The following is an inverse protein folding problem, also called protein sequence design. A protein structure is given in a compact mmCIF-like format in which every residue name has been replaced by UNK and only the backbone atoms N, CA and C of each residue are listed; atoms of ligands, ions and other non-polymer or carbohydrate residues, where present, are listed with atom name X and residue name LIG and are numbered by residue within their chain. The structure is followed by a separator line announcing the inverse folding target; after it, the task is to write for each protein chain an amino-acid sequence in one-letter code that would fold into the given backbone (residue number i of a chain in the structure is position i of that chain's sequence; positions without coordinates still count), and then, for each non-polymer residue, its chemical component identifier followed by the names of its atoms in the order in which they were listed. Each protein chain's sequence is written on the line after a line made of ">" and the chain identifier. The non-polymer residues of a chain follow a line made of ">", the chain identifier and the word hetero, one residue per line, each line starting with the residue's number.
data_IF_930510701869
#
_entry.id   IF_930510701869
#
_cell.length_a   1.000
_cell.length_b   1.000
_cell.length_c   1.000
_cell.angle_alpha   90.00
_cell.angle_beta   90.00
_cell.angle_gamma   90.00
#
_symmetry.space_group_name_H-M   'P 1'
#
loop_
_entity.id
_entity.type
_entity.pdbx_description
1 polymer ?
#
# COMPACT_ATOMS: atom_id res chain seq x y z
N UNK A 1 6.25 -20.49 -9.99
CA UNK A 1 5.11 -19.71 -10.11
C UNK A 1 5.46 -18.06 -11.14
N UNK A 2 4.35 -18.35 -12.35
CA UNK A 2 4.64 -17.03 -13.34
C UNK A 2 4.20 -15.65 -12.31
N UNK A 3 4.86 -14.41 -12.42
CA UNK A 3 4.32 -13.09 -11.79
C UNK A 3 3.07 -12.08 -12.98
N UNK A 4 2.26 -11.74 -12.47
CA UNK A 4 1.52 -11.04 -13.20
C UNK A 4 1.91 -9.96 -13.38
N UNK A 5 1.60 -9.17 -14.76
CA UNK A 5 1.98 -8.26 -15.48
C UNK A 5 1.12 -6.89 -15.08
N UNK A 6 0.06 -7.50 -15.67
CA UNK A 6 -1.45 -6.49 -15.78
C UNK A 6 -1.36 -5.85 -14.33
N UNK A 7 -1.25 -4.61 -14.05
CA UNK A 7 -1.28 -3.64 -12.91
C UNK A 7 -2.60 -3.48 -12.28
N UNK A 8 -2.54 -3.40 -10.72
CA UNK A 8 -3.48 -3.32 -9.67
C UNK A 8 -3.65 -1.90 -9.46
N UNK A 9 -4.61 -1.03 -9.82
CA UNK A 9 -3.90 0.38 -9.73
C UNK A 9 -4.94 0.87 -8.32
N UNK A 10 -6.29 0.58 -8.27
CA UNK A 10 -7.36 0.86 -7.52
C UNK A 10 -8.80 1.42 -8.75
N UNK A 11 -8.55 1.40 -9.90
CA UNK A 11 -9.40 1.36 -10.86
C UNK A 11 -10.26 0.67 -11.79
N UNK A 12 -9.83 -0.69 -11.05
CA UNK A 12 -10.56 -2.06 -11.80
C UNK A 12 -11.92 -1.91 -11.16
N UNK A 13 -12.75 -2.80 -12.72
CA UNK A 13 -13.94 -3.02 -12.82
C UNK A 13 -13.95 -4.61 -11.39
N UNK A 14 -15.03 -4.22 -10.42
CA UNK A 14 -14.56 -5.04 -9.48
C UNK A 14 -15.96 -6.20 -9.75
N UNK A 15 -16.34 -6.12 -10.27
CA UNK A 15 -17.44 -7.51 -11.27
C UNK A 15 -16.56 -8.61 -11.56
N UNK A 16 -16.43 -9.62 -10.84
CA UNK A 16 -16.12 -10.68 -11.28
C UNK A 16 -14.09 -10.90 -11.22
N UNK A 17 -14.39 -9.88 -10.30
CA UNK A 17 -12.64 -10.08 -9.50
C UNK A 17 -12.90 -10.93 -8.48
N UNK A 18 -11.08 -12.05 -8.50
CA UNK A 18 -10.90 -12.83 -7.17
C UNK A 18 -11.18 -11.79 -6.33
N UNK A 19 -11.59 -12.67 -4.95
CA UNK A 19 -11.31 -11.73 -3.89
C UNK A 19 -9.95 -11.18 -3.26
N UNK A 20 -8.35 -11.90 -3.77
CA UNK A 20 -7.59 -11.30 -3.43
C UNK A 20 -7.29 -9.86 -4.36
N UNK A 21 -7.75 -9.82 -5.52
CA UNK A 21 -7.47 -8.70 -6.49
C UNK A 21 -8.25 -7.96 -5.91
N UNK A 22 -9.70 -7.91 -5.83
CA UNK A 22 -10.00 -7.57 -5.22
C UNK A 22 -9.88 -6.54 -4.11
N UNK A 23 -9.62 -7.23 -2.96
CA UNK A 23 -8.52 -6.60 -1.76
C UNK A 23 -7.40 -5.59 -2.43
N UNK A 24 -6.84 -6.31 -2.90
CA UNK A 24 -5.82 -5.27 -3.36
C UNK A 24 -5.75 -4.06 -3.96
N UNK A 25 -7.30 -3.96 -4.98
CA UNK A 25 -7.56 -3.30 -6.08
C UNK A 25 -8.18 -1.91 -4.65
N UNK A 26 -8.90 -2.36 -3.85
CA UNK A 26 -9.31 -1.66 -2.59
C UNK A 26 -8.16 -1.04 -1.94
N UNK A 27 -7.19 -1.25 -1.62
CA UNK A 27 -6.17 -0.93 -1.18
C UNK A 27 -5.67 0.12 -1.84
N UNK A 28 -5.32 0.07 -3.38
CA UNK A 28 -4.90 1.19 -4.26
C UNK A 28 -5.66 2.38 -4.49
N UNK A 29 -6.90 1.81 -4.58
CA UNK A 29 -7.99 2.80 -5.27
C UNK A 29 -7.95 4.08 -3.62
N UNK A 30 -8.07 3.30 -1.69
CA UNK A 30 -8.10 3.98 -0.89
C UNK A 30 -6.41 5.21 -0.82
N UNK A 31 -5.39 4.58 -1.17
CA UNK A 31 -4.24 5.19 -1.15
C UNK A 31 -3.81 5.98 -2.37
N UNK A 32 -4.43 6.12 -3.76
CA UNK A 32 -4.48 7.02 -4.30
C UNK A 32 -5.10 7.57 -4.96
N UNK A 33 -6.28 8.16 -4.06
CA UNK A 33 -7.50 8.76 -4.13
C UNK A 33 -7.44 9.35 -2.79
N UNK A 34 -5.95 8.89 -1.58
CA UNK A 34 -5.86 9.50 -0.19
C UNK A 34 -7.44 9.40 0.81
N UNK A 35 -7.90 8.29 0.87
CA UNK A 35 -9.17 8.34 1.26
C UNK A 35 -8.78 7.45 2.41
N UNK A 36 -8.92 8.35 3.57
CA UNK A 36 -8.29 7.28 4.95
C UNK A 36 -9.65 6.68 5.58
N UNK A 37 -10.70 6.69 5.22
CA UNK A 37 -11.90 5.78 5.35
C UNK A 37 -11.87 5.10 4.83
N UNK A 38 -11.79 4.37 3.76
CA UNK A 38 -11.42 3.42 3.07
C UNK A 38 -10.15 2.42 3.31
N UNK A 39 -9.12 3.89 3.72
CA UNK A 39 -7.82 2.55 3.83
C UNK A 39 -8.19 1.45 5.65
N UNK A 40 -8.57 2.39 6.33
CA UNK A 40 -8.92 2.10 7.70
C UNK A 40 -10.09 0.92 7.52
N UNK A 41 -10.55 0.82 6.18
CA UNK A 41 -11.35 -0.18 5.73
C UNK A 41 -10.57 -1.54 5.64
N UNK A 42 -9.47 -0.96 4.82
CA UNK A 42 -8.76 -2.49 4.26
C UNK A 42 -7.76 -3.11 5.20
N UNK A 43 -7.56 -2.47 6.54
CA UNK A 43 -6.87 -3.06 7.24
C UNK A 43 -7.64 -3.49 8.39
N UNK A 44 -7.17 -4.71 8.76
CA UNK A 44 -7.88 -5.00 10.09
C UNK A 44 -8.03 -3.92 11.37
N UNK A 45 -9.00 -3.74 12.33
CA UNK A 45 -8.85 -2.92 13.39
C UNK A 45 -8.30 -3.75 15.21
N UNK A 46 -7.07 -4.35 15.02
CA UNK A 46 -6.52 -4.74 16.17
C UNK A 46 -5.20 -4.49 16.43
N UNK A 47 -4.74 -5.02 17.52
CA UNK A 47 -2.99 -4.36 17.88
C UNK A 47 -2.11 -5.50 17.32
N UNK A 48 -2.58 -6.66 16.35
CA UNK A 48 -1.78 -7.39 15.81
C UNK A 48 -1.41 -6.92 14.40
N UNK A 49 -1.45 -6.08 13.55
CA UNK A 49 -1.48 -5.64 12.43
C UNK A 49 0.07 -4.75 12.87
N UNK A 50 0.78 -5.11 11.90
CA UNK A 50 2.03 -4.11 11.57
C UNK A 50 2.43 -3.88 10.04
N UNK A 51 2.91 -2.71 9.77
CA UNK A 51 3.80 -2.27 8.61
C UNK A 51 5.11 -1.75 8.91
N UNK A 52 6.05 -2.11 8.23
CA UNK A 52 7.45 -1.68 8.08
C UNK A 52 7.58 -1.50 6.26
N UNK A 53 6.93 0.04 6.45
CA UNK A 53 7.32 0.41 4.57
C UNK A 53 8.35 1.54 5.08
N UNK A 54 8.40 1.96 3.75
CA UNK A 54 9.90 3.03 3.37
C UNK A 54 10.00 4.29 4.34
N UNK A 55 8.90 4.69 4.64
CA UNK A 55 9.28 6.16 5.27
C UNK A 55 9.80 5.88 6.42
N UNK A 56 10.06 4.43 7.33
CA UNK A 56 10.98 4.47 8.50
C UNK A 56 9.95 4.09 9.63
N UNK A 57 10.58 3.17 10.06
CA UNK A 57 10.04 2.77 11.60
C UNK A 57 9.39 2.14 11.64
N UNK A 58 9.12 1.27 12.62
CA UNK A 58 7.89 -0.08 12.48
C UNK A 58 6.56 0.49 13.45
N UNK A 59 5.47 0.20 12.54
CA UNK A 59 4.32 1.17 13.32
C UNK A 59 3.19 -0.55 14.01
N UNK A 60 2.99 -0.38 14.70
CA UNK A 60 2.23 -1.67 15.57
C UNK A 60 0.54 -0.79 15.91
N UNK A 61 -0.28 -1.38 15.51
CA UNK A 61 -1.70 -0.87 15.74
C UNK A 61 -2.26 -0.26 14.65
N UNK A 62 -3.56 -0.03 14.36
CA UNK A 62 -4.26 0.72 13.82
C UNK A 62 -3.72 2.43 13.92
N UNK A 63 -3.57 2.65 15.28
CA UNK A 63 -3.56 4.05 15.68
C UNK A 63 -1.96 4.91 14.74
N UNK A 64 -0.94 4.07 14.97
CA UNK A 64 0.27 4.16 14.34
C UNK A 64 0.34 4.34 13.09
N UNK A 65 -0.43 2.93 12.54
CA UNK A 65 -0.66 2.89 10.91
C UNK A 65 -1.17 4.54 10.20
N UNK A 66 -2.68 4.61 11.04
CA UNK A 66 -3.52 5.74 10.45
C UNK A 66 -2.27 7.10 10.50
N UNK A 67 -1.77 7.19 11.27
CA UNK A 67 -0.90 8.59 11.34
C UNK A 67 -0.18 8.31 9.97
N UNK A 68 0.68 7.64 9.75
CA UNK A 68 1.83 7.07 8.83
C UNK A 68 0.58 7.97 7.40
N UNK A 69 -0.85 7.68 7.17
CA UNK A 69 -1.08 7.62 6.09
C UNK A 69 -1.97 9.25 6.23
N UNK A 70 -2.36 9.44 7.43
CA UNK A 70 -2.45 10.89 7.72
C UNK A 70 -1.51 12.12 7.11
N UNK A 71 -0.76 11.71 7.06
CA UNK A 71 0.54 12.60 7.31
C UNK A 71 1.06 12.42 5.83
N UNK A 72 0.79 11.19 4.85
CA UNK A 72 0.97 11.35 3.72
C UNK A 72 -0.10 12.10 2.74
N UNK A 73 -1.32 11.43 3.40
CA UNK A 73 -2.43 11.88 2.58
C UNK A 73 -2.38 13.86 2.99
N UNK A 74 -2.20 14.08 3.83
CA UNK A 74 -2.31 15.25 4.11
C UNK A 74 -1.04 16.44 3.35
N UNK A 75 0.17 15.76 3.45
CA UNK A 75 1.45 16.29 3.14
C UNK A 75 1.32 17.15 1.87
N UNK A 76 2.08 17.76 1.21
CA UNK A 76 2.51 18.17 0.19
C UNK A 76 2.68 17.54 -1.39
N UNK A 77 3.27 16.20 -1.14
CA UNK A 77 3.43 15.23 -2.12
C UNK A 77 2.36 14.98 -2.26
N UNK A 78 2.27 14.44 -3.63
CA UNK A 78 0.98 13.73 -4.16
C UNK A 78 1.70 12.72 -4.92
N UNK A 79 1.20 11.53 -4.40
CA UNK A 79 1.89 9.96 -4.60
C UNK A 79 0.89 9.27 -5.22
N UNK A 80 1.32 8.44 -6.30
CA UNK A 80 0.87 7.49 -7.01
C UNK A 80 1.66 6.39 -7.14
N UNK A 81 0.49 4.82 -6.71
CA UNK A 81 1.19 3.91 -7.43
C UNK A 81 0.75 3.09 -7.63
N UNK A 82 1.15 1.80 -8.51
CA UNK A 82 0.10 0.42 -9.23
C UNK A 82 1.28 -0.73 -8.89
N UNK A 83 0.90 -1.80 -8.86
CA UNK A 83 0.56 -3.00 -8.14
C UNK A 83 1.30 -4.07 -9.62
N UNK A 84 2.51 -4.45 -9.53
CA UNK A 84 2.79 -5.44 -10.62
C UNK A 84 3.86 -5.99 -10.60
N UNK A 85 3.93 -6.88 -11.62
CA UNK A 85 5.10 -8.23 -11.42
C UNK A 85 5.04 -8.57 -9.77
N UNK A 86 3.70 -9.46 -9.52
CA UNK A 86 3.43 -9.91 -8.33
C UNK A 86 2.82 -11.15 -8.29
N UNK A 87 2.92 -12.14 -7.20
CA UNK A 87 2.43 -13.27 -7.18
C UNK A 87 1.42 -13.02 -5.99
N UNK A 88 0.40 -13.83 -5.55
CA UNK A 88 -0.64 -14.28 -4.97
C UNK A 88 -0.71 -15.42 -4.23
N UNK A 89 -0.73 -15.64 -2.94
CA UNK A 89 -0.60 -17.38 -2.55
C UNK A 89 -1.25 -17.20 -1.41
N UNK A 90 -2.47 -17.87 -1.29
CA UNK A 90 -3.46 -18.30 -0.46
C UNK A 90 -3.48 -19.27 0.32
N UNK A 91 -3.85 -19.39 1.55
CA UNK A 91 -3.71 -20.61 2.30
C UNK A 91 -5.28 -20.41 3.55
N UNK A 92 -6.33 -20.93 3.59
CA UNK A 92 -6.61 -20.80 3.98
C UNK A 92 -7.59 -19.61 4.22
N UNK A 93 -8.02 -19.02 5.77
CA UNK A 93 -8.33 -17.90 6.05
C UNK A 93 -7.11 -16.52 5.73
N UNK A 94 -6.09 -16.88 5.12
CA UNK A 94 -5.02 -15.55 4.67
C UNK A 94 -4.49 -16.17 3.30
N UNK A 95 -4.23 -14.95 2.59
CA UNK A 95 -3.61 -14.69 1.26
C UNK A 95 -2.49 -12.96 1.88
N UNK A 96 -1.18 -13.94 1.11
CA UNK A 96 -0.33 -12.89 1.14
C UNK A 96 0.37 -12.25 -0.58
N UNK A 97 0.70 -11.20 -0.61
CA UNK A 97 0.83 -10.73 -2.16
C UNK A 97 2.02 -10.26 -2.45
N UNK A 98 3.19 -10.71 -3.16
CA UNK A 98 4.56 -10.26 -3.21
C UNK A 98 4.67 -9.65 -4.59
N UNK A 99 5.27 -8.45 -4.79
CA UNK A 99 5.32 -7.68 -5.78
C UNK A 99 6.47 -6.20 -6.16
N UNK A 100 5.73 -6.15 -7.05
CA UNK A 100 6.76 -4.04 -7.07
C UNK A 100 5.77 -3.27 -7.33
N UNK A 101 5.37 -2.18 -6.99
CA UNK A 101 4.87 -0.70 -6.90
C UNK A 101 5.58 0.46 -7.59
N UNK A 102 5.21 0.61 -8.93
CA UNK A 102 6.07 1.68 -9.27
C UNK A 102 4.68 3.02 -9.80
N UNK A 103 5.53 4.11 -9.62
CA UNK A 103 4.47 5.03 -9.42
C UNK A 103 5.44 6.44 -9.59
N UNK A 104 4.70 7.46 -8.95
CA UNK A 104 5.57 8.52 -8.97
C UNK A 104 5.34 9.56 -7.92
N UNK A 105 5.54 10.20 -7.24
CA UNK A 105 5.28 11.38 -6.74
C UNK A 105 5.56 12.92 -6.77
N UNK A 106 5.13 13.57 -6.25
CA UNK A 106 4.70 14.99 -7.50
C UNK A 106 4.58 16.06 -6.13
N UNK A 107 5.68 17.20 -6.45
CA UNK A 107 5.68 18.07 -5.18
C UNK A 107 5.89 19.49 -6.45
N UNK A 108 4.72 20.51 -6.74
CA UNK A 108 4.82 21.40 -7.43
C UNK A 108 4.90 20.83 -8.71
N UNK A 109 5.99 21.46 -9.53
CA UNK A 109 6.25 20.55 -10.96
C UNK A 109 7.31 19.65 -10.69
N UNK A 110 7.62 19.36 -9.77
CA UNK A 110 8.54 18.14 -9.34
C UNK A 110 8.16 16.85 -9.73
N UNK A 111 8.15 16.11 -10.51
CA UNK A 111 8.03 14.41 -10.79
C UNK A 111 8.79 13.22 -10.40
N UNK A 112 8.95 12.55 -9.90
CA UNK A 112 10.23 12.00 -8.97
C UNK A 112 9.62 10.54 -9.33
N UNK A 113 9.78 9.30 -10.05
CA UNK A 113 9.59 8.19 -10.23
C UNK A 113 9.88 6.80 -9.34
N UNK A 114 9.03 6.18 -9.02
CA UNK A 114 9.03 5.77 -7.57
C UNK A 114 9.31 3.89 -7.76
N UNK A 115 10.22 3.27 -7.56
CA UNK A 115 9.80 1.81 -7.69
C UNK A 115 10.22 1.06 -5.68
N UNK A 116 9.52 0.24 -5.65
CA UNK A 116 9.29 0.34 -4.41
C UNK A 116 8.93 -1.45 -4.56
N UNK A 117 9.79 -2.50 -3.82
CA UNK A 117 9.24 -3.80 -3.60
C UNK A 117 8.61 -4.04 -2.31
N UNK A 118 7.35 -4.96 -2.70
CA UNK A 118 6.22 -4.37 -1.71
C UNK A 118 5.62 -6.30 -1.49
N UNK A 119 5.05 -6.27 -0.21
CA UNK A 119 4.66 -7.77 0.51
C UNK A 119 3.44 -7.70 0.95
N UNK A 120 2.35 -7.91 1.38
CA UNK A 120 1.32 -7.53 2.26
C UNK A 120 0.66 -9.40 2.61
N UNK A 121 0.33 -9.07 3.91
CA UNK A 121 -0.65 -9.75 4.01
C UNK A 121 -2.27 -9.59 4.70
N UNK A 122 -3.22 -10.52 3.99
CA UNK A 122 -4.76 -10.35 4.50
C UNK A 122 -4.77 -11.61 5.22
N UNK A 123 -5.78 -11.39 5.82
CA UNK A 123 -6.55 -12.36 6.60
C UNK A 123 -7.88 -12.39 6.45
N UNK A 124 -8.71 -13.23 6.36
CA UNK A 124 -10.70 -13.12 6.88
C UNK A 124 -10.68 -12.57 8.27
N UNK A 125 -11.46 -11.92 8.46
CA UNK A 125 -12.18 -11.59 10.05
C UNK A 125 -13.42 -11.08 9.84
N UNK A 126 -14.33 -11.76 10.22
CA UNK A 126 -15.42 -11.74 10.63
C UNK A 126 -16.29 -11.58 8.67
N UNK A 127 -15.81 -12.61 8.31
CA UNK A 127 -15.97 -12.67 6.47
C UNK A 127 -15.58 -11.66 5.58
N UNK A 128 -14.68 -10.75 6.19
CA UNK A 128 -14.33 -9.77 4.92
C UNK A 128 -12.64 -9.88 5.14
N UNK A 129 -11.80 -9.82 4.22
CA UNK A 129 -10.26 -9.55 4.03
C UNK A 129 -10.10 -8.26 4.08
N UNK A 130 -8.78 -8.03 5.31
CA UNK A 130 -8.47 -7.47 5.84
C UNK A 130 -6.83 -7.19 6.29
N UNK A 131 -6.39 -6.08 5.52
CA UNK A 131 -4.50 -6.00 5.93
C UNK A 131 -4.08 -6.47 7.43
N UNK A 132 -3.04 -7.28 7.44
CA UNK A 132 -2.55 -7.10 8.75
C UNK A 132 -1.12 -6.86 9.17
N UNK A 133 -0.78 -7.01 7.66
CA UNK A 133 1.07 -6.47 7.65
C UNK A 133 1.11 -5.84 6.03
N UNK A 134 2.27 -5.01 6.16
CA UNK A 134 2.86 -4.32 4.89
C UNK A 134 3.98 -4.39 5.08
N UNK A 135 5.02 -4.93 4.29
CA UNK A 135 6.59 -4.71 4.08
C UNK A 135 6.92 -4.07 2.94
N UNK A 136 7.26 -2.58 2.89
CA UNK A 136 7.81 -2.16 1.87
C UNK A 136 9.06 -1.72 1.85
N UNK A 137 10.52 -1.54 0.66
CA UNK A 137 11.49 -1.22 0.39
C UNK A 137 12.23 -0.61 -0.36
N UNK A 138 12.46 0.36 -0.37
CA UNK A 138 13.77 0.91 -2.13
C UNK A 138 14.57 0.88 -2.18
N UNK A 139 15.11 0.33 -3.16
CA UNK A 139 16.77 -0.44 -3.14
C UNK A 139 17.99 0.64 -3.01
N UNK A 140 16.99 2.02 -3.32
CA UNK A 140 18.13 3.21 -4.17
C UNK A 140 18.08 3.62 -3.03
N UNK A 141 19.18 4.35 -2.69
CA UNK A 141 19.39 4.95 -1.07
C UNK A 141 19.06 6.60 -1.66
N UNK A 142 19.02 7.09 -2.71
CA UNK A 142 19.26 8.47 -3.22
C UNK A 142 17.66 8.52 -3.03
N UNK A 143 17.03 7.51 -3.66
CA UNK A 143 15.56 7.71 -3.65
C UNK A 143 14.58 7.50 -2.66
N UNK A 144 15.22 6.53 -1.64
CA UNK A 144 14.86 6.29 -0.75
C UNK A 144 14.66 7.57 0.49
N UNK A 145 16.05 8.47 0.00
CA UNK A 145 16.44 9.77 1.31
C UNK A 145 14.68 11.08 0.42
N UNK A 146 14.96 10.69 -0.64
CA UNK A 146 13.93 12.05 -1.71
C UNK A 146 12.73 11.71 -1.14
N UNK A 147 12.32 10.25 -0.94
CA UNK A 147 10.81 10.08 -1.13
C UNK A 147 10.57 10.03 0.50
N UNK A 148 11.12 9.58 1.27
CA UNK A 148 11.34 9.93 3.10
C UNK A 148 11.07 11.54 3.30
N UNK A 149 12.26 12.55 2.57
CA UNK A 149 12.07 13.74 2.69
C UNK A 149 10.29 14.77 2.06
N UNK A 150 9.85 14.10 1.09
CA UNK A 150 8.70 14.50 0.26
C UNK A 150 7.46 13.75 1.36
N UNK A 151 7.26 13.19 1.81
CA UNK A 151 6.39 12.69 2.15
C UNK A 151 6.04 12.94 4.12
N UNK A 152 7.40 13.39 4.74
CA UNK A 152 7.38 13.71 5.84
C UNK A 152 7.32 15.23 5.73
N UNK A 153 7.64 16.19 4.66
CA UNK A 153 6.99 17.63 4.66
C UNK A 153 5.30 18.05 4.99
N UNK A 154 5.46 19.09 5.73
CA UNK A 154 4.17 19.16 6.05
C UNK A 154 3.64 20.52 4.81
N UNK A 155 2.17 19.89 4.60
CA UNK A 155 1.59 20.99 3.52
C UNK A 155 1.50 22.61 4.28
#
# INVERSE_FOLDING_TARGET
>A
MKTEQIPITGSEDKQGLAEPIKTLSDFYAAFNNRDLGKMANNWAQTDEIAMDNPVGGIKRGWEEIKAVYERIFNGKAKVYVEFYDYTIHEQGEMFYAVGRERGEFRIGETVVDLTIRTSRVFQLVNGQWRQVHHYGSIDEPELLARYQQAVTESS
#
